data_IF_966265266135
#
_entry.id   IF_966265266135
#
_cell.length_a   1.000
_cell.length_b   1.000
_cell.length_c   1.000
_cell.angle_alpha   90.00
_cell.angle_beta   90.00
_cell.angle_gamma   90.00
#
_symmetry.space_group_name_H-M   'P 1'
#
loop_
_entity.id
_entity.type
_entity.pdbx_description
1 polymer ?
#
# COMPACT_ATOMS: atom_id res chain seq x y z
N UNK A 1 -15.79 56.58 8.47
CA UNK A 1 -14.54 56.31 8.20
C UNK A 1 -14.23 54.28 8.37
N UNK A 2 -14.23 53.79 7.37
CA UNK A 2 -14.92 52.20 7.46
C UNK A 2 -13.40 51.51 7.80
N UNK A 3 -12.67 50.77 8.98
CA UNK A 3 -11.72 50.17 8.74
C UNK A 3 -11.58 48.67 8.06
N UNK A 4 -10.88 48.48 7.10
CA UNK A 4 -10.99 47.29 6.40
C UNK A 4 -10.13 46.46 7.14
N UNK A 5 -10.42 45.32 7.91
CA UNK A 5 -9.95 44.34 8.47
C UNK A 5 -9.39 43.46 7.27
N UNK A 6 -8.05 43.78 7.28
CA UNK A 6 -6.82 43.22 6.81
C UNK A 6 -6.54 41.66 7.24
N UNK A 7 -7.61 40.49 6.62
CA UNK A 7 -6.96 39.06 7.28
C UNK A 7 -5.71 38.67 7.13
N UNK A 8 -4.83 37.92 7.65
CA UNK A 8 -3.37 37.45 7.50
C UNK A 8 -3.63 36.30 6.53
N UNK A 9 -3.69 36.63 4.97
CA UNK A 9 -3.23 35.67 4.73
C UNK A 9 -1.97 34.65 4.86
N UNK A 10 -2.34 33.40 5.14
CA UNK A 10 -1.23 32.36 6.03
C UNK A 10 -0.83 31.89 4.49
N UNK A 11 0.34 32.10 4.21
CA UNK A 11 1.41 31.59 3.16
C UNK A 11 1.38 30.37 3.17
N UNK A 12 1.07 29.22 2.61
CA UNK A 12 1.94 27.94 2.98
C UNK A 12 3.25 28.03 2.67
N UNK A 13 4.17 27.65 3.73
CA UNK A 13 5.88 27.99 3.69
C UNK A 13 6.19 27.08 2.71
N UNK A 14 6.99 27.30 1.65
CA UNK A 14 7.52 26.51 0.51
C UNK A 14 8.29 25.68 1.40
N UNK A 15 8.63 24.47 1.59
CA UNK A 15 9.02 22.90 1.28
C UNK A 15 8.78 21.78 3.00
N UNK A 16 7.67 22.88 3.48
CA UNK A 16 6.77 21.78 4.24
C UNK A 16 5.76 21.01 3.77
N UNK A 17 6.46 19.61 3.08
CA UNK A 17 5.17 18.72 3.36
C UNK A 17 4.54 18.63 4.48
N UNK A 18 2.97 18.68 4.22
CA UNK A 18 2.02 18.14 4.86
C UNK A 18 2.11 16.97 5.52
N UNK A 19 2.30 16.64 6.37
CA UNK A 19 2.05 15.42 7.27
C UNK A 19 1.05 14.56 6.53
N UNK A 20 1.83 13.42 5.98
CA UNK A 20 0.55 12.71 5.00
C UNK A 20 -0.38 11.43 6.09
N UNK A 21 -1.87 12.31 6.65
CA UNK A 21 -2.28 11.36 7.33
C UNK A 21 -2.91 10.24 7.09
N UNK A 22 -2.50 9.48 5.47
CA UNK A 22 -3.45 8.01 5.17
C UNK A 22 -2.18 8.17 3.62
N UNK A 23 -2.43 6.68 3.40
CA UNK A 23 -1.85 6.50 2.38
C UNK A 23 -2.87 5.55 1.28
N UNK A 24 -3.11 5.71 0.22
CA UNK A 24 -4.12 5.13 -0.81
C UNK A 24 -3.21 4.12 -1.23
N UNK A 25 -4.11 3.17 -1.71
CA UNK A 25 -3.39 1.98 -2.41
C UNK A 25 -2.52 1.89 -3.06
N UNK A 26 -2.26 2.94 -4.21
CA UNK A 26 -1.53 3.67 -4.87
C UNK A 26 -0.13 4.28 -4.25
N UNK A 27 -0.22 4.72 -3.47
CA UNK A 27 0.98 4.93 -2.76
C UNK A 27 1.71 3.83 -1.81
N UNK A 28 0.86 2.98 -1.49
CA UNK A 28 0.94 1.43 -0.96
C UNK A 28 1.91 0.74 -1.96
N UNK A 29 1.74 0.58 -3.33
CA UNK A 29 2.16 0.13 -4.22
C UNK A 29 3.51 0.81 -4.74
N UNK A 30 3.71 1.90 -4.49
CA UNK A 30 5.21 2.44 -4.84
C UNK A 30 5.89 2.16 -3.66
N UNK A 31 5.11 2.45 -2.57
CA UNK A 31 6.04 1.89 -1.00
C UNK A 31 6.17 0.46 -1.39
N UNK A 32 5.88 -0.89 -2.10
CA UNK A 32 6.16 -2.28 -1.88
C UNK A 32 6.87 -2.23 -2.90
N UNK A 33 7.34 -1.07 -4.47
CA UNK A 33 7.89 -1.11 -5.30
C UNK A 33 7.41 -2.02 -6.70
N UNK A 34 5.96 -1.95 -6.63
CA UNK A 34 5.47 -2.85 -7.33
C UNK A 34 4.81 -1.96 -8.52
N UNK A 35 5.27 -1.01 -8.62
CA UNK A 35 4.22 -0.34 -9.72
C UNK A 35 4.07 -0.51 -11.14
N UNK A 36 4.80 -1.96 -11.89
CA UNK A 36 4.46 -2.38 -12.92
C UNK A 36 3.01 -3.35 -13.05
N UNK A 37 2.57 -3.83 -11.36
CA UNK A 37 1.92 -4.42 -10.86
C UNK A 37 0.07 -4.01 -11.49
N UNK A 38 -0.47 -4.59 -11.65
CA UNK A 38 -2.08 -4.60 -11.92
C UNK A 38 -2.51 -4.05 -10.60
N UNK A 39 -3.86 -3.22 -10.95
CA UNK A 39 -4.47 -3.16 -9.56
C UNK A 39 -5.16 -4.90 -8.47
N UNK A 40 -5.85 -5.20 -9.49
CA UNK A 40 -6.03 -6.41 -9.18
C UNK A 40 -4.91 -7.40 -8.46
N UNK A 41 -3.82 -7.74 -8.90
CA UNK A 41 -2.60 -7.95 -8.05
C UNK A 41 -2.62 -7.51 -6.63
N UNK A 42 -2.25 -6.27 -7.07
CA UNK A 42 -2.16 -5.58 -5.46
C UNK A 42 -3.17 -5.34 -4.60
N UNK A 43 -4.80 -5.30 -4.71
CA UNK A 43 -5.77 -5.73 -3.94
C UNK A 43 -5.08 -7.20 -3.44
N UNK A 44 -4.90 -8.43 -3.93
CA UNK A 44 -4.74 -9.54 -3.67
C UNK A 44 -3.40 -9.41 -2.93
N UNK A 45 -2.77 -9.13 -2.91
CA UNK A 45 -1.36 -9.04 -2.22
C UNK A 45 -1.25 -8.65 -1.30
N UNK A 46 -1.82 -6.92 -1.05
CA UNK A 46 -1.65 -5.75 0.24
C UNK A 46 -3.13 -7.31 1.07
N UNK A 47 -3.98 -8.06 0.75
CA UNK A 47 -4.91 -9.00 1.68
C UNK A 47 -4.03 -9.75 2.41
N UNK A 48 -3.07 -10.89 1.63
CA UNK A 48 -2.41 -11.58 2.11
C UNK A 48 -1.46 -11.25 2.84
N UNK A 49 -0.67 -10.01 2.33
CA UNK A 49 0.18 -9.31 3.61
C UNK A 49 -0.26 -8.69 5.32
N UNK A 50 -1.77 -8.10 5.08
CA UNK A 50 -2.18 -8.30 6.37
C UNK A 50 -2.82 -9.39 7.34
N UNK A 51 -3.02 -10.46 5.96
CA UNK A 51 -3.50 -11.70 6.77
C UNK A 51 -2.30 -12.67 7.17
N UNK A 52 -1.14 -12.99 6.63
CA UNK A 52 0.29 -13.59 6.89
C UNK A 52 1.24 -12.83 7.32
N UNK A 53 1.51 -11.19 7.10
CA UNK A 53 2.39 -10.64 7.49
C UNK A 53 2.51 -9.46 8.37
N UNK A 54 1.51 -9.41 8.94
CA UNK A 54 1.03 -8.16 9.96
C UNK A 54 1.03 -6.70 9.78
N UNK A 55 0.69 -6.83 7.98
CA UNK A 55 0.50 -5.17 7.25
C UNK A 55 -0.75 -4.55 8.36
N UNK A 56 -0.78 -3.46 8.14
CA UNK A 56 -1.78 -2.48 8.48
C UNK A 56 -2.93 -2.64 7.82
N UNK A 57 -4.14 -3.34 8.58
CA UNK A 57 -5.27 -3.27 7.84
C UNK A 57 -5.79 -1.75 7.16
N UNK A 58 -6.78 -1.63 6.01
CA UNK A 58 -7.35 -0.20 5.96
C UNK A 58 -8.14 0.27 7.01
N UNK A 59 -8.46 1.75 6.67
CA UNK A 59 -9.62 2.24 7.77
C UNK A 59 -10.40 1.79 6.83
N UNK A 60 -11.68 1.79 8.16
CA UNK A 60 -13.26 0.87 7.58
C UNK A 60 -13.64 2.03 6.82
N UNK A 61 -14.52 1.09 5.67
CA UNK A 61 -14.82 1.89 4.20
C UNK A 61 -15.95 1.10 4.15
N UNK A 62 -17.01 2.21 4.09
CA UNK A 62 -18.60 1.89 3.69
C UNK A 62 -18.74 1.19 2.12
N UNK A 63 -18.86 0.09 2.12
CA UNK A 63 -19.53 -0.66 0.40
C UNK A 63 -20.81 -1.17 0.99
N UNK A 64 -21.40 -0.70 0.02
CA UNK A 64 -23.24 -1.11 0.10
C UNK A 64 -23.76 -0.82 1.30
N UNK A 65 -24.05 -2.26 1.89
CA UNK A 65 -24.38 -2.11 3.43
C UNK A 65 -23.29 -2.30 4.37
N UNK A 66 -22.51 -2.56 3.75
CA UNK A 66 -21.69 -3.39 4.65
C UNK A 66 -20.22 -2.08 5.42
N UNK A 67 -19.85 -2.08 6.28
CA UNK A 67 -18.57 -1.75 6.25
C UNK A 67 -17.26 -2.33 6.78
N UNK A 68 -16.81 -2.39 6.14
CA UNK A 68 -15.35 -3.71 6.56
C UNK A 68 -14.19 -3.10 6.18
N UNK A 69 -13.11 -3.79 6.56
CA UNK A 69 -11.56 -3.39 6.21
C UNK A 69 -10.89 -3.94 5.56
N UNK A 70 -11.98 -4.58 4.16
CA UNK A 70 -10.86 -5.36 3.86
C UNK A 70 -10.57 -4.49 2.17
N UNK A 71 -9.21 -4.86 1.96
CA UNK A 71 -8.51 -4.03 0.93
C UNK A 71 -9.45 -3.68 -0.44
N UNK A 72 -9.81 -2.28 -0.42
CA UNK A 72 -10.35 -1.64 -2.07
C UNK A 72 -9.59 -0.47 -2.47
N UNK A 73 -10.32 -0.44 -4.09
CA UNK A 73 -9.26 0.65 -4.69
C UNK A 73 -9.24 2.05 -4.38
N UNK A 74 -10.65 2.28 -3.14
CA UNK A 74 -10.88 3.65 -2.20
C UNK A 74 -10.35 3.31 -0.61
N UNK A 75 -9.72 2.59 -0.54
CA UNK A 75 -8.98 2.24 0.77
C UNK A 75 -8.04 3.01 1.11
N UNK A 76 -8.22 3.16 2.24
CA UNK A 76 -7.12 4.01 3.08
C UNK A 76 -6.27 3.79 4.31
N UNK A 77 -4.87 3.63 4.28
CA UNK A 77 -4.18 2.89 5.43
C UNK A 77 -3.50 4.69 6.35
N UNK A 78 -3.79 3.82 7.70
CA UNK A 78 -3.26 5.13 8.39
C UNK A 78 -1.48 4.71 8.40
N UNK A 79 -0.97 6.20 8.01
CA UNK A 79 0.07 6.39 7.85
C UNK A 79 1.40 6.14 9.01
N UNK A 80 1.10 6.58 9.73
CA UNK A 80 1.70 6.18 10.99
C UNK A 80 1.94 4.56 11.32
N UNK A 81 1.11 4.03 10.94
CA UNK A 81 1.20 1.79 11.11
C UNK A 81 1.76 1.55 10.15
N UNK A 82 2.06 2.19 8.54
CA UNK A 82 2.51 1.33 7.89
C UNK A 82 3.22 2.13 7.61
N UNK A 83 4.21 3.25 8.47
CA UNK A 83 5.40 3.89 7.90
C UNK A 83 6.44 3.03 9.56
N UNK A 84 5.63 2.95 10.64
CA UNK A 84 6.09 2.09 11.13
C UNK A 84 6.13 0.20 10.64
N UNK A 85 5.62 -0.03 10.26
CA UNK A 85 5.46 -1.46 9.64
C UNK A 85 7.13 -1.68 8.58
N UNK A 86 6.72 -0.87 7.87
CA UNK A 86 7.85 -0.68 7.15
C UNK A 86 9.33 -0.68 7.52
N UNK A 87 9.33 0.49 8.35
CA UNK A 87 10.24 0.14 9.45
C UNK A 87 10.93 -0.22 10.38
N UNK A 88 10.25 -1.56 10.92
CA UNK A 88 9.94 -2.48 11.56
C UNK A 88 10.41 -3.66 10.69
N UNK A 89 9.82 -4.29 9.63
CA UNK A 89 10.61 -4.99 8.97
C UNK A 89 11.90 -4.99 7.66
N UNK A 90 12.37 -3.37 8.11
CA UNK A 90 13.50 -2.76 7.42
C UNK A 90 14.15 -2.46 8.63
N UNK A 91 14.92 -3.13 9.24
CA UNK A 91 15.88 -2.13 10.25
C UNK A 91 16.73 -0.99 9.40
N UNK A 92 16.82 0.11 10.16
CA UNK A 92 17.31 1.44 9.61
C UNK A 92 18.66 1.66 8.28
N UNK A 93 18.62 1.38 7.84
CA UNK A 93 19.84 1.04 6.29
C UNK A 93 19.13 0.15 5.56
N UNK A 94 18.46 -0.53 5.39
CA UNK A 94 17.91 -1.30 4.58
C UNK A 94 16.84 -1.01 3.56
N UNK A 95 17.44 0.19 2.78
CA UNK A 95 16.90 0.51 1.25
C UNK A 95 17.06 -0.32 0.11
N UNK A 96 16.38 -1.73 -0.09
CA UNK A 96 16.03 -2.08 -1.24
C UNK A 96 15.04 -3.10 -0.90
N UNK A 97 14.28 -3.31 -1.52
CA UNK A 97 13.45 -4.21 -2.28
C UNK A 97 13.51 -5.48 -2.58
N UNK A 98 14.89 -6.32 -2.29
CA UNK A 98 14.67 -7.92 -2.91
C UNK A 98 14.95 -8.51 -2.13
N UNK A 99 14.49 -8.53 -0.63
CA UNK A 99 14.20 -9.71 0.65
C UNK A 99 13.19 -10.18 0.82
N UNK A 100 12.54 -9.33 0.41
CA UNK A 100 10.79 -9.56 0.74
C UNK A 100 10.30 -10.40 -0.66
N UNK A 101 10.37 -10.26 -1.65
CA UNK A 101 10.59 -10.78 -2.76
C UNK A 101 10.66 -12.60 -3.16
N UNK A 102 11.48 -12.71 -2.31
CA UNK A 102 12.66 -13.87 -2.38
C UNK A 102 11.48 -14.91 -1.31
N UNK A 103 11.11 -14.50 0.11
CA UNK A 103 10.73 -15.62 0.95
C UNK A 103 8.78 -15.44 -0.03
N UNK A 104 8.44 -14.25 -0.39
CA UNK A 104 6.79 -14.13 -0.88
C UNK A 104 6.89 -14.84 -2.31
N UNK A 105 7.51 -14.99 -3.34
CA UNK A 105 7.95 -15.45 -4.45
C UNK A 105 7.83 -17.48 -4.28
N UNK A 106 8.63 -17.80 -3.25
CA UNK A 106 8.82 -19.03 -3.12
C UNK A 106 7.75 -19.47 -2.35
N UNK A 107 6.72 -18.82 -1.99
CA UNK A 107 5.03 -19.26 -1.08
C UNK A 107 4.23 -19.53 -2.30
N UNK A 108 4.25 -18.72 -2.80
CA UNK A 108 3.63 -18.44 -3.98
C UNK A 108 3.57 -20.07 -5.59
N UNK A 109 5.46 -19.94 -5.49
CA UNK A 109 5.63 -20.94 -6.52
C UNK A 109 5.15 -22.07 -5.84
N UNK A 110 5.37 -22.00 -4.38
CA UNK A 110 5.29 -23.43 -4.01
C UNK A 110 3.37 -24.31 -3.94
N UNK A 111 2.93 -23.32 -3.38
CA UNK A 111 1.85 -23.02 -3.88
C UNK A 111 0.82 -23.66 -5.03
N UNK A 112 1.88 -22.61 -6.54
CA UNK A 112 0.99 -23.34 -7.58
C UNK A 112 1.58 -24.59 -8.22
N UNK A 113 2.49 -25.18 -7.57
CA UNK A 113 3.11 -26.70 -7.32
C UNK A 113 2.07 -27.11 -7.14
N UNK A 114 1.64 -26.98 -5.80
CA UNK A 114 0.72 -27.92 -5.13
C UNK A 114 -0.97 -28.14 -5.42
N UNK A 115 -1.12 -26.89 -6.34
CA UNK A 115 -1.98 -26.77 -7.25
C UNK A 115 -1.70 -27.18 -8.65
N UNK A 116 -1.35 -28.21 -9.09
CA UNK A 116 -0.95 -28.76 -10.93
C UNK A 116 -1.36 -27.65 -12.14
N UNK A 117 -1.35 -26.17 -11.50
CA UNK A 117 -1.30 -25.28 -12.88
C UNK A 117 -0.42 -25.39 -13.49
N UNK A 118 -0.32 -26.22 -14.39
CA UNK A 118 0.95 -26.43 -15.51
C UNK A 118 0.90 -24.99 -16.29
N UNK A 119 1.75 -24.20 -16.26
CA UNK A 119 2.16 -23.38 -16.84
C UNK A 119 2.08 -23.21 -18.70
N UNK A 120 0.83 -22.98 -18.93
CA UNK A 120 0.41 -22.54 -20.62
C UNK A 120 1.43 -21.38 -21.05
N UNK A 121 2.62 -22.16 -21.80
CA UNK A 121 3.54 -21.60 -22.48
C UNK A 121 3.06 -21.05 -23.52
N UNK A 122 2.82 -19.53 -23.86
CA UNK A 122 2.13 -18.43 -24.89
C UNK A 122 3.54 -18.33 -25.80
N UNK A 123 3.09 -19.50 -26.63
CA UNK A 123 3.86 -19.46 -28.09
C UNK A 123 3.20 -18.77 -29.12
N UNK A 124 4.20 -18.14 -29.35
CA UNK A 124 4.26 -16.71 -30.46
C UNK A 124 3.80 -17.63 -31.67
N UNK A 125 3.04 -17.05 -32.33
CA UNK A 125 2.92 -17.37 -33.93
C UNK A 125 2.04 -15.96 -34.68
#
# INVERSE_FOLDING_TARGET
>A
MAHAHSTPQLRPLPGLALPQFTYSLSDIQVRLGQMDRSTRWLLSYVAKLIDGHGFPAPLPLQHGDTVDTMPRVKSRWPAAAVDYWFDVQLPQGGGTTARAERAAAEDLDARAAAIGLRTIKGGRS
#
